data_IF_423498507658
#
_entry.id   IF_423498507658
#
_cell.length_a   1.000
_cell.length_b   1.000
_cell.length_c   1.000
_cell.angle_alpha   90.00
_cell.angle_beta   90.00
_cell.angle_gamma   90.00
#
_symmetry.space_group_name_H-M   'P 1'
#
loop_
_entity.id
_entity.type
_entity.pdbx_description
1 polymer ?
#
# COMPACT_ATOMS: atom_id res chain seq x y z
N UNK A 1 14.63 -48.13 -30.02
CA UNK A 1 13.49 -47.23 -29.07
C UNK A 1 13.78 -46.52 -28.12
N UNK A 2 13.67 -44.93 -28.35
CA UNK A 2 13.48 -44.08 -27.34
C UNK A 2 12.44 -43.77 -26.66
N UNK A 3 12.84 -43.37 -25.29
CA UNK A 3 12.03 -43.19 -24.53
C UNK A 3 12.55 -42.25 -23.40
N UNK A 4 12.81 -41.17 -23.63
CA UNK A 4 11.82 -39.65 -23.14
C UNK A 4 11.80 -39.56 -21.45
N UNK A 5 12.59 -38.94 -20.97
CA UNK A 5 12.51 -37.91 -19.90
C UNK A 5 10.82 -37.90 -18.95
N UNK A 6 10.95 -37.89 -17.51
CA UNK A 6 9.74 -37.02 -17.06
C UNK A 6 10.74 -36.79 -15.46
N UNK A 7 10.99 -35.97 -15.46
CA UNK A 7 10.74 -34.31 -14.92
C UNK A 7 11.18 -34.60 -13.46
N UNK A 8 12.09 -33.47 -12.79
CA UNK A 8 12.30 -33.27 -11.32
C UNK A 8 11.30 -32.48 -11.12
N UNK A 9 10.39 -32.78 -10.22
CA UNK A 9 9.94 -31.89 -9.47
C UNK A 9 9.99 -32.00 -8.23
N UNK A 10 10.75 -31.37 -7.86
CA UNK A 10 11.37 -30.33 -6.92
C UNK A 10 10.10 -29.85 -6.20
N UNK A 11 9.43 -30.19 -5.26
CA UNK A 11 8.40 -29.74 -3.96
C UNK A 11 9.06 -29.08 -3.56
N UNK A 12 9.44 -27.96 -4.13
CA UNK A 12 10.04 -26.86 -2.85
C UNK A 12 8.44 -26.07 -2.32
N UNK A 13 7.82 -27.26 -1.41
CA UNK A 13 6.99 -26.23 -0.34
C UNK A 13 7.72 -24.96 0.45
N UNK A 14 7.91 -24.06 -0.44
CA UNK A 14 8.67 -23.08 0.42
C UNK A 14 7.47 -22.97 1.30
N UNK A 15 8.17 -22.87 2.56
CA UNK A 15 7.87 -22.15 4.01
C UNK A 15 6.73 -21.22 3.75
N UNK A 16 6.07 -20.61 3.89
CA UNK A 16 4.97 -19.69 3.74
C UNK A 16 5.23 -18.84 5.21
N UNK A 17 6.88 -18.14 4.93
CA UNK A 17 7.19 -17.65 5.75
C UNK A 17 5.93 -16.60 5.88
N UNK A 18 4.89 -16.00 7.07
CA UNK A 18 4.30 -15.33 7.75
C UNK A 18 5.57 -14.19 7.58
N UNK A 19 5.25 -13.08 6.56
CA UNK A 19 5.97 -11.72 6.13
C UNK A 19 5.99 -11.08 7.33
N UNK A 20 6.88 -10.57 7.99
CA UNK A 20 7.05 -9.81 9.19
C UNK A 20 7.00 -7.92 8.95
N UNK A 21 6.87 -8.19 7.50
CA UNK A 21 7.27 -6.78 7.04
C UNK A 21 6.58 -6.88 5.51
N UNK A 22 7.04 -5.72 4.34
CA UNK A 22 6.63 -5.69 3.27
C UNK A 22 7.95 -5.78 2.31
N UNK A 23 8.99 -6.25 2.59
CA UNK A 23 9.62 -6.67 1.44
C UNK A 23 10.71 -5.50 1.24
N UNK A 24 10.64 -4.74 1.95
CA UNK A 24 11.80 -2.98 1.61
C UNK A 24 11.31 -2.22 2.54
N UNK A 25 12.34 -0.99 2.56
CA UNK A 25 12.74 -0.28 3.70
C UNK A 25 12.27 1.11 3.19
N UNK A 26 12.11 1.90 3.84
CA UNK A 26 11.26 3.11 3.50
C UNK A 26 12.04 3.98 2.27
N UNK A 27 13.44 3.69 2.10
CA UNK A 27 13.96 4.63 1.12
C UNK A 27 13.17 4.13 -0.02
N UNK A 28 13.45 2.82 0.03
CA UNK A 28 12.96 1.93 -1.59
C UNK A 28 12.00 2.44 -1.58
N UNK A 29 10.82 2.18 -0.90
CA UNK A 29 9.06 2.79 -0.64
C UNK A 29 8.90 4.01 -1.55
N UNK A 30 10.20 4.87 -0.66
CA UNK A 30 10.04 6.19 -1.33
C UNK A 30 9.65 6.17 -3.04
N UNK A 31 11.50 5.68 -3.19
CA UNK A 31 11.72 5.68 -4.62
C UNK A 31 11.09 5.09 -5.44
N UNK A 32 10.53 3.90 -5.49
CA UNK A 32 9.69 3.35 -6.29
C UNK A 32 7.71 3.83 -6.19
N UNK A 33 7.89 4.49 -4.86
CA UNK A 33 6.23 5.38 -4.86
C UNK A 33 6.46 6.79 -5.60
N UNK A 34 7.60 7.29 -5.65
CA UNK A 34 7.87 8.87 -7.01
C UNK A 34 7.66 8.06 -8.05
N UNK A 35 8.71 6.72 -8.77
CA UNK A 35 8.36 6.00 -9.71
C UNK A 35 7.04 5.86 -10.51
N UNK A 36 6.08 5.26 -9.57
CA UNK A 36 5.09 4.47 -9.88
C UNK A 36 3.82 6.17 -9.84
N UNK A 37 4.68 7.45 -9.10
CA UNK A 37 3.63 8.33 -9.31
C UNK A 37 3.72 9.51 -10.27
N UNK A 38 5.01 9.01 -11.00
CA UNK A 38 5.66 10.25 -11.98
C UNK A 38 4.54 11.02 -12.71
N UNK A 39 4.15 9.84 -13.65
CA UNK A 39 3.15 10.06 -14.79
C UNK A 39 1.70 10.48 -14.38
N UNK A 40 1.64 10.05 -13.37
CA UNK A 40 0.49 11.08 -12.79
C UNK A 40 0.59 12.13 -12.14
N UNK A 41 1.84 12.55 -11.98
CA UNK A 41 2.24 13.71 -10.54
C UNK A 41 0.97 15.08 -10.50
N UNK A 42 1.94 15.94 -12.25
CA UNK A 42 0.66 16.82 -12.92
C UNK A 42 -0.41 16.91 -12.59
N UNK A 43 -1.40 15.35 -13.20
CA UNK A 43 -2.63 15.38 -13.07
C UNK A 43 -3.44 15.38 -11.66
N UNK A 44 -2.53 15.15 -10.82
CA UNK A 44 -3.02 14.81 -9.55
C UNK A 44 -2.34 15.84 -8.36
N UNK A 45 -1.63 16.58 -8.83
CA UNK A 45 -0.77 18.05 -8.03
C UNK A 45 0.03 16.81 -6.85
N UNK A 46 0.71 15.42 -7.39
CA UNK A 46 1.51 14.89 -6.53
C UNK A 46 2.78 15.38 -6.65
N UNK A 47 3.26 15.74 -5.01
CA UNK A 47 4.83 16.15 -4.76
C UNK A 47 5.46 14.95 -4.47
N UNK A 48 6.32 14.74 -5.64
CA UNK A 48 7.04 13.81 -5.38
C UNK A 48 8.11 14.11 -4.78
N UNK A 49 8.25 13.70 -3.36
CA UNK A 49 9.70 14.61 -2.62
C UNK A 49 10.62 13.69 -3.28
N UNK A 50 11.92 14.48 -3.15
CA UNK A 50 12.92 13.89 -3.46
C UNK A 50 13.84 12.99 -2.48
N UNK A 51 13.82 13.73 -0.99
CA UNK A 51 14.23 13.40 -0.37
C UNK A 51 13.67 13.32 1.20
N UNK A 52 13.50 11.65 1.50
CA UNK A 52 12.48 11.56 3.05
C UNK A 52 13.06 11.79 3.76
N UNK A 53 12.52 12.29 4.98
CA UNK A 53 13.12 12.27 6.38
C UNK A 53 12.58 11.22 6.70
N UNK A 54 13.21 10.43 7.45
CA UNK A 54 12.96 8.85 8.36
C UNK A 54 12.81 9.83 9.75
N UNK A 55 12.52 9.57 10.98
CA UNK A 55 12.46 9.30 12.17
C UNK A 55 12.41 8.62 13.00
N UNK A 56 13.98 8.36 14.01
CA UNK A 56 14.33 7.35 14.22
C UNK A 56 13.32 7.00 15.74
N UNK A 57 12.24 6.30 16.16
CA UNK A 57 11.55 6.16 17.62
C UNK A 57 12.09 5.29 18.10
N UNK A 58 11.81 5.43 19.35
CA UNK A 58 11.72 4.10 20.18
C UNK A 58 11.68 2.86 19.92
N UNK A 59 9.93 2.78 19.46
CA UNK A 59 9.38 1.55 18.73
C UNK A 59 9.76 1.33 17.50
N UNK A 60 10.03 1.87 16.83
CA UNK A 60 9.54 2.20 15.54
C UNK A 60 10.74 3.18 14.41
N UNK A 61 10.94 3.31 13.62
CA UNK A 61 11.35 4.23 12.47
C UNK A 61 9.91 4.56 11.32
N UNK A 62 10.03 5.92 11.05
CA UNK A 62 8.74 6.53 10.72
C UNK A 62 9.31 7.75 9.78
N UNK A 63 8.46 7.46 8.49
CA UNK A 63 8.53 8.33 7.56
C UNK A 63 6.78 9.35 7.51
N UNK A 64 6.93 10.23 7.42
CA UNK A 64 5.95 10.63 6.60
C UNK A 64 5.78 11.27 5.05
N UNK A 65 5.44 11.35 4.20
CA UNK A 65 5.32 11.90 2.72
C UNK A 65 3.98 11.99 2.58
N UNK A 66 4.15 13.73 2.27
CA UNK A 66 2.78 14.85 1.95
C UNK A 66 2.75 14.74 0.49
N UNK A 67 1.80 13.83 -0.02
CA UNK A 67 1.56 13.75 -1.24
C UNK A 67 1.10 14.55 -1.98
N UNK A 68 0.18 15.29 -1.73
CA UNK A 68 -0.98 16.57 -2.23
C UNK A 68 -1.19 17.05 -0.67
N UNK A 69 -2.42 17.80 -1.16
CA UNK A 69 -2.92 18.85 0.07
C UNK A 69 -4.01 18.06 0.75
N UNK A 70 -4.39 16.64 -0.02
CA UNK A 70 -5.36 15.51 0.73
C UNK A 70 -5.04 14.37 1.27
N UNK A 71 -3.61 14.32 0.63
CA UNK A 71 -2.85 13.06 0.79
C UNK A 71 -1.86 12.90 2.13
N UNK A 72 -1.49 12.13 3.13
CA UNK A 72 -0.64 12.07 3.99
C UNK A 72 -0.21 10.27 3.74
N UNK A 73 0.56 10.13 3.28
CA UNK A 73 1.46 8.40 3.09
C UNK A 73 2.21 8.49 5.03
N UNK A 74 1.52 7.45 6.14
CA UNK A 74 2.90 7.29 6.61
C UNK A 74 3.45 5.64 6.18
N UNK A 75 5.08 5.75 6.11
CA UNK A 75 5.58 4.67 6.32
C UNK A 75 6.20 4.33 7.95
N UNK A 76 5.62 2.86 8.43
CA UNK A 76 6.46 2.52 9.67
C UNK A 76 7.41 1.17 9.25
N UNK A 77 8.50 1.50 9.88
CA UNK A 77 9.62 0.03 9.92
C UNK A 77 9.98 -0.20 10.82
N UNK A 78 10.76 -1.66 11.25
CA UNK A 78 10.76 -2.19 12.11
C UNK A 78 12.09 -1.78 12.73
N UNK A 79 12.56 -1.06 13.96
CA UNK A 79 13.64 -0.25 14.21
C UNK A 79 14.80 -0.89 13.92
N UNK A 80 15.19 -2.59 14.30
CA UNK A 80 16.67 -3.30 13.79
C UNK A 80 16.06 -3.73 12.19
N UNK A 81 15.54 -4.25 11.96
CA UNK A 81 15.62 -4.77 10.40
C UNK A 81 15.48 -3.36 9.25
N UNK A 82 15.08 -2.24 10.21
CA UNK A 82 14.58 -1.03 8.83
C UNK A 82 13.55 -1.04 8.15
N UNK A 83 12.62 -2.25 7.65
CA UNK A 83 12.00 -2.88 6.97
C UNK A 83 10.54 -2.65 7.45
N UNK A 84 9.62 -1.97 6.42
CA UNK A 84 8.50 -1.44 6.03
C UNK A 84 7.62 -2.19 6.89
N UNK A 85 6.61 -2.06 7.49
CA UNK A 85 5.84 -2.66 8.33
C UNK A 85 4.97 -2.69 8.81
N UNK A 86 4.09 -1.19 7.95
CA UNK A 86 2.70 -0.81 7.59
C UNK A 86 3.31 0.37 6.71
N UNK A 87 2.23 0.53 5.46
CA UNK A 87 2.15 1.99 5.13
C UNK A 87 0.47 2.53 5.21
N UNK A 88 0.50 3.52 5.43
CA UNK A 88 -1.40 4.35 5.69
C UNK A 88 -1.11 5.53 4.89
N UNK A 89 -1.96 5.14 3.72
CA UNK A 89 -2.34 6.36 3.20
C UNK A 89 -3.32 7.23 3.67
N UNK A 90 -3.65 8.25 4.57
CA UNK A 90 -4.67 9.21 4.98
C UNK A 90 -5.48 10.32 4.15
N UNK A 91 -6.43 9.61 3.32
CA UNK A 91 -7.55 10.83 2.90
C UNK A 91 -7.80 12.00 3.70
N UNK A 92 -8.02 12.97 3.57
CA UNK A 92 -8.58 14.16 4.41
C UNK A 92 -8.50 15.21 3.28
N UNK A 93 -10.11 15.49 2.78
CA UNK A 93 -10.67 16.05 1.39
C UNK A 93 -10.23 17.53 2.06
N UNK A 94 -9.49 17.89 0.97
CA UNK A 94 -9.13 19.35 0.98
C UNK A 94 -8.96 20.05 -0.38
N UNK A 95 -9.89 21.28 -0.66
CA UNK A 95 -10.06 22.05 -2.22
C UNK A 95 -11.18 21.12 -2.43
N UNK A 96 -11.03 20.61 -4.21
CA UNK A 96 -12.36 19.90 -4.84
C UNK A 96 -12.25 18.45 -4.27
N UNK A 97 -13.41 18.10 -4.00
CA UNK A 97 -13.75 16.90 -3.50
C UNK A 97 -13.45 15.56 -4.09
N UNK A 98 -13.80 15.81 -5.78
CA UNK A 98 -13.58 14.84 -6.18
C UNK A 98 -12.42 14.51 -7.15
N UNK A 99 -11.56 15.41 -7.48
CA UNK A 99 -10.05 15.57 -7.85
C UNK A 99 -9.05 14.96 -6.34
N UNK A 100 -9.80 14.97 -5.30
CA UNK A 100 -8.89 14.64 -3.68
C UNK A 100 -9.20 13.22 -3.69
N UNK A 101 -10.65 12.88 -3.98
CA UNK A 101 -10.94 11.35 -3.97
C UNK A 101 -9.99 10.66 -5.40
N UNK A 102 -9.86 11.43 -6.43
CA UNK A 102 -9.71 10.27 -7.36
C UNK A 102 -8.10 10.23 -7.34
N UNK A 103 -7.44 11.16 -6.64
CA UNK A 103 -5.71 11.58 -6.27
C UNK A 103 -5.58 10.16 -4.94
N UNK A 104 -6.94 10.10 -4.40
CA UNK A 104 -6.12 9.10 -3.15
C UNK A 104 -6.31 7.31 -3.62
N UNK A 105 -7.88 7.21 -4.67
CA UNK A 105 -7.88 6.02 -5.35
C UNK A 105 -6.21 5.84 -6.17
N UNK A 106 -5.45 6.90 -6.89
CA UNK A 106 -4.70 6.31 -7.68
C UNK A 106 -3.34 5.90 -6.43
N UNK A 107 -3.20 6.86 -5.84
CA UNK A 107 -2.40 5.91 -4.69
C UNK A 107 -2.78 5.06 -3.98
N UNK A 108 -4.05 4.61 -3.54
CA UNK A 108 -4.39 3.17 -2.71
C UNK A 108 -4.17 2.26 -4.18
N UNK A 109 -4.58 2.43 -5.46
CA UNK A 109 -4.06 1.24 -6.63
C UNK A 109 -2.64 1.12 -6.92
N UNK A 110 -1.99 2.33 -6.68
CA UNK A 110 -0.22 2.29 -7.13
C UNK A 110 0.25 1.61 -6.01
N UNK A 111 -0.47 1.24 -4.33
CA UNK A 111 0.01 0.74 -3.47
C UNK A 111 -0.57 -0.94 -3.54
N UNK A 112 -1.74 -1.06 -4.07
CA UNK A 112 -1.74 -2.14 -4.62
C UNK A 112 -1.43 -3.51 -5.73
N UNK A 113 -0.67 -2.19 -6.71
CA UNK A 113 0.34 -2.76 -7.68
C UNK A 113 1.63 -2.64 -7.19
N UNK A 114 2.13 -2.03 -6.32
CA UNK A 114 3.36 -2.59 -6.09
C UNK A 114 3.72 -3.77 -4.89
N UNK A 115 2.54 -3.86 -4.29
CA UNK A 115 2.39 -4.81 -3.08
C UNK A 115 2.16 -6.38 -3.59
N UNK A 116 0.94 -6.37 -4.92
CA UNK A 116 0.06 -7.07 -5.04
C UNK A 116 0.32 -7.36 -6.47
N UNK A 117 1.17 -7.39 -7.39
CA UNK A 117 1.26 -6.93 -8.73
C UNK A 117 0.47 -8.05 -10.35
N UNK A 118 -0.05 -9.02 -9.68
CA UNK A 118 -0.82 -10.19 -9.91
C UNK A 118 -2.26 -9.94 -9.90
N UNK A 119 -2.80 -8.61 -8.90
CA UNK A 119 -4.15 -8.41 -9.60
C UNK A 119 -4.26 -7.23 -10.42
N UNK A 120 -5.10 -7.86 -11.56
CA UNK A 120 -5.41 -6.81 -12.56
C UNK A 120 -5.48 -5.14 -12.05
N UNK A 121 -5.13 -4.60 -13.51
CA UNK A 121 -5.32 -2.98 -13.13
C UNK A 121 -7.18 -2.69 -13.04
N UNK A 122 -8.09 -3.41 -13.51
CA UNK A 122 -9.23 -3.32 -13.45
C UNK A 122 -10.22 -4.36 -12.32
N UNK A 123 -9.04 -4.96 -11.96
CA UNK A 123 -9.65 -5.35 -10.53
C UNK A 123 -9.33 -4.59 -9.45
N UNK A 124 -8.14 -4.24 -9.35
CA UNK A 124 -7.54 -3.42 -8.74
C UNK A 124 -8.48 -1.71 -7.77
N UNK A 125 -9.20 -1.56 -8.76
CA UNK A 125 -10.35 -0.31 -8.81
C UNK A 125 -11.61 -0.76 -8.37
N UNK A 126 -11.76 -1.84 -8.33
CA UNK A 126 -12.95 -2.46 -7.96
C UNK A 126 -12.98 -2.82 -6.74
N UNK A 127 -11.55 -3.58 -5.87
CA UNK A 127 -11.59 -4.38 -5.10
C UNK A 127 -11.45 -2.66 -3.50
N UNK A 128 -10.93 -1.77 -4.30
CA UNK A 128 -10.94 -0.62 -3.42
C UNK A 128 -12.24 -0.22 -3.26
N UNK A 129 -12.94 0.35 -4.45
CA UNK A 129 -14.33 0.68 -4.04
C UNK A 129 -15.42 -0.27 -2.96
N UNK A 130 -15.37 -1.72 -3.52
CA UNK A 130 -15.74 -2.31 -2.50
C UNK A 130 -15.01 -2.16 -0.70
N UNK A 131 -13.73 -2.27 -0.36
CA UNK A 131 -13.52 -2.00 0.44
C UNK A 131 -13.88 -0.28 0.94
N UNK A 132 -13.98 0.53 0.27
CA UNK A 132 -14.38 1.88 1.03
C UNK A 132 -16.00 1.54 1.19
N UNK A 133 -16.46 1.10 0.20
CA UNK A 133 -17.87 0.50 0.32
C UNK A 133 -18.16 -0.07 1.80
N UNK A 134 -17.45 -0.59 2.35
CA UNK A 134 -17.27 -1.56 3.60
C UNK A 134 -17.08 -0.62 4.66
N UNK A 135 -15.78 0.23 4.69
CA UNK A 135 -15.61 1.01 5.32
C UNK A 135 -16.38 2.24 6.19
N UNK A 136 -17.56 2.14 5.00
CA UNK A 136 -18.57 3.51 5.12
C UNK A 136 -20.12 3.06 5.48
N UNK A 137 -20.15 1.86 5.07
CA UNK A 137 -21.61 1.15 5.46
C UNK A 137 -21.19 0.04 6.42
N UNK A 138 -20.17 -0.52 7.25
CA UNK A 138 -20.26 -1.43 8.29
C UNK A 138 -20.29 -0.87 9.41
N UNK A 139 -21.02 -1.45 10.61
CA UNK A 139 -21.03 -1.09 12.06
C UNK A 139 -19.41 -0.58 12.33
N UNK A 140 -18.65 -1.90 11.95
CA UNK A 140 -17.15 -1.32 12.41
C UNK A 140 -16.34 -0.63 11.49
N UNK A 141 -16.81 0.25 10.60
CA UNK A 141 -16.16 1.01 9.81
C UNK A 141 -15.00 0.33 9.25
N UNK A 142 -15.33 -0.45 8.80
CA UNK A 142 -13.96 -1.25 8.10
C UNK A 142 -14.33 -2.47 6.84
N UNK A 143 -13.38 -1.88 6.00
CA UNK A 143 -13.53 -3.10 5.07
C UNK A 143 -12.02 -3.76 4.53
N UNK A 144 -11.52 -5.18 4.61
CA UNK A 144 -10.38 -5.88 4.37
C UNK A 144 -10.32 -6.32 3.16
N UNK A 145 -9.65 -6.63 2.55
CA UNK A 145 -8.77 -7.46 1.99
C UNK A 145 -7.67 -8.01 1.99
N UNK A 146 -7.22 -9.45 1.68
CA UNK A 146 -5.97 -10.40 2.12
C UNK A 146 -5.65 -10.71 0.78
N UNK A 147 -4.65 -10.19 0.09
CA UNK A 147 -3.89 -10.83 -0.94
C UNK A 147 -2.67 -11.69 -0.89
N UNK A 148 -2.40 -12.94 -0.60
CA UNK A 148 -1.45 -13.80 -0.47
C UNK A 148 -0.52 -13.24 0.60
N UNK A 149 0.53 -12.05 0.45
CA UNK A 149 1.29 -11.54 1.75
C UNK A 149 0.95 -10.70 2.10
N UNK A 150 -0.16 -10.00 1.73
CA UNK A 150 -0.27 -8.88 1.97
C UNK A 150 -2.10 -8.51 2.59
N UNK A 151 -2.11 -8.02 3.57
CA UNK A 151 -3.23 -7.32 3.96
C UNK A 151 -4.34 -6.27 3.43
N UNK A 152 -4.61 -5.52 2.67
CA UNK A 152 -5.41 -4.30 2.76
C UNK A 152 -6.63 -4.29 3.38
N UNK A 153 -6.45 -2.63 4.38
CA UNK A 153 -7.90 -2.66 5.33
C UNK A 153 -7.98 -0.69 4.77
N UNK A 154 -9.38 -0.88 4.50
CA UNK A 154 -9.92 0.89 4.62
C UNK A 154 -10.50 0.95 5.84
N UNK A 155 -10.11 2.03 6.77
CA UNK A 155 -10.89 2.49 8.12
C UNK A 155 -11.58 3.29 7.32
N UNK A 156 -12.78 3.83 8.15
CA UNK A 156 -13.75 5.18 8.43
C UNK A 156 -13.12 5.75 9.59
N UNK A 157 -12.41 6.62 9.42
CA UNK A 157 -12.34 7.24 10.85
C UNK A 157 -13.07 9.05 11.16
N UNK A 158 -13.45 8.81 12.32
CA UNK A 158 -14.40 10.51 12.73
C UNK A 158 -13.27 11.36 12.77
N UNK A 159 -13.41 12.27 11.72
CA UNK A 159 -12.42 13.71 11.73
C UNK A 159 -11.47 13.56 11.19
N UNK A 160 -10.90 12.47 11.15
CA UNK A 160 -9.62 12.06 9.93
C UNK A 160 -9.79 11.42 8.86
N UNK A 161 -11.24 11.58 8.31
CA UNK A 161 -10.84 10.86 6.54
C UNK A 161 -10.77 9.35 7.01
N UNK A 162 -10.75 8.69 5.32
CA UNK A 162 -10.65 7.33 5.15
C UNK A 162 -9.08 7.01 5.32
N UNK A 163 -8.47 6.04 6.10
CA UNK A 163 -7.37 5.43 5.90
C UNK A 163 -7.09 3.93 5.14
N UNK A 164 -6.03 4.13 4.03
CA UNK A 164 -6.14 3.13 3.15
C UNK A 164 -4.86 2.28 3.96
N UNK A 165 -4.91 0.92 4.36
CA UNK A 165 -3.99 0.42 5.27
C UNK A 165 -2.98 -0.70 4.65
N UNK A 166 -1.89 -0.84 4.47
CA UNK A 166 -1.34 -1.82 4.02
C UNK A 166 -0.20 -2.52 4.69
N UNK A 167 -0.28 -3.50 5.08
CA UNK A 167 0.56 -4.66 5.91
C UNK A 167 0.84 -5.64 5.75
N UNK A 168 1.46 -6.92 6.34
CA UNK A 168 2.33 -7.86 5.67
C UNK A 168 0.82 -8.64 5.97
N UNK A 169 0.47 -9.67 5.43
CA UNK A 169 -0.56 -11.04 5.85
C UNK A 169 0.01 -12.22 6.85
N UNK A 170 -0.70 -12.15 7.93
CA UNK A 170 0.08 -13.24 9.00
C UNK A 170 0.48 -14.60 8.53
#
# INVERSE_FOLDING_TARGET
>A
MKTVLLAFILMWSGFASSAENLGLTIEKFHDQLNSELQEAANAFDFNLVKNIKIKNGEAANVAQIKLNGSNIMIATANKNSKMVKELTNIFIPNGDPQSAAMSSLFIDATLMKMFSPEIPEDERGQLINELIYEATNSPDKKGQYIADAVTYTVMGTNGLGLWFIVTPNK
#
